data_IF_884422899889
#
_entry.id   IF_884422899889
#
_cell.length_a   1.000
_cell.length_b   1.000
_cell.length_c   1.000
_cell.angle_alpha   90.00
_cell.angle_beta   90.00
_cell.angle_gamma   90.00
#
_symmetry.space_group_name_H-M   'P 1'
#
loop_
_entity.id
_entity.type
_entity.pdbx_description
1 polymer ?
#
# COMPACT_ATOMS: atom_id res chain seq x y z
N UNK A 1 24.03 12.22 11.31
CA UNK A 1 22.98 11.52 10.36
C UNK A 1 23.28 12.23 9.18
N UNK A 2 23.03 12.31 7.91
CA UNK A 2 22.88 13.25 6.93
C UNK A 2 21.26 13.27 6.67
N UNK A 3 20.70 14.65 6.62
CA UNK A 3 19.05 14.69 6.38
C UNK A 3 18.50 14.10 5.13
N UNK A 4 19.05 13.42 4.31
CA UNK A 4 19.32 12.63 3.22
C UNK A 4 18.92 11.29 3.55
N UNK A 5 20.13 10.78 4.04
CA UNK A 5 19.58 9.31 4.52
C UNK A 5 18.86 9.35 5.79
N UNK A 6 18.30 10.12 7.14
CA UNK A 6 17.21 10.52 7.34
C UNK A 6 15.81 10.00 6.32
N UNK A 7 15.55 11.12 5.57
CA UNK A 7 14.34 11.10 4.70
C UNK A 7 14.08 9.63 4.12
N UNK A 8 15.50 8.97 3.25
CA UNK A 8 15.37 7.45 2.34
C UNK A 8 14.59 6.84 3.38
N UNK A 9 15.26 5.90 4.93
CA UNK A 9 14.91 5.68 6.12
C UNK A 9 12.95 5.81 6.28
N UNK A 10 12.96 7.03 6.88
CA UNK A 10 11.52 6.99 7.04
C UNK A 10 10.68 6.65 5.53
N UNK A 11 11.22 7.46 4.65
CA UNK A 11 10.05 6.65 3.86
C UNK A 11 9.97 5.59 3.05
N UNK A 12 11.28 4.77 3.53
CA UNK A 12 11.18 3.29 3.60
C UNK A 12 10.31 2.95 4.10
N UNK A 13 10.51 2.83 5.51
CA UNK A 13 9.90 2.60 6.72
C UNK A 13 7.97 2.54 6.33
N UNK A 14 8.01 4.28 6.14
CA UNK A 14 6.49 4.02 6.07
C UNK A 14 5.74 3.23 4.90
N UNK A 15 6.73 3.28 3.52
CA UNK A 15 6.11 2.26 2.70
C UNK A 15 6.29 1.12 2.92
N UNK A 16 7.00 0.71 3.77
CA UNK A 16 6.47 -1.01 4.04
C UNK A 16 5.40 -0.84 5.17
N UNK A 17 5.24 0.24 5.80
CA UNK A 17 3.82 0.14 6.69
C UNK A 17 2.41 0.18 6.00
N UNK A 18 3.02 0.99 5.04
CA UNK A 18 1.40 0.95 3.96
C UNK A 18 0.98 0.19 3.23
N UNK A 19 2.27 -1.15 2.42
CA UNK A 19 1.78 -2.27 2.24
C UNK A 19 1.88 -3.20 3.51
N UNK A 20 2.13 -3.34 4.26
CA UNK A 20 1.68 -3.98 5.66
C UNK A 20 0.13 -4.06 6.05
N UNK A 21 -0.56 -2.51 6.15
CA UNK A 21 -1.82 -2.09 5.84
C UNK A 21 -2.65 -2.61 4.87
N UNK A 22 -2.18 -2.33 3.69
CA UNK A 22 -2.80 -3.11 2.70
C UNK A 22 -3.30 -4.45 2.63
N UNK A 23 -2.27 -5.39 3.14
CA UNK A 23 -2.14 -6.86 3.16
C UNK A 23 -2.77 -7.22 4.36
N UNK A 24 -2.94 -6.71 5.77
CA UNK A 24 -4.03 -6.59 6.61
C UNK A 24 -5.51 -6.48 6.24
N UNK A 25 -5.73 -5.58 5.71
CA UNK A 25 -6.92 -4.76 5.40
C UNK A 25 -7.18 -5.92 4.08
N UNK A 26 -6.47 -6.50 3.22
CA UNK A 26 -6.96 -7.44 2.38
C UNK A 26 -7.44 -9.00 2.73
N UNK A 27 -6.57 -9.18 3.61
CA UNK A 27 -6.79 -10.65 4.46
C UNK A 27 -7.89 -10.46 5.30
N UNK A 28 -8.21 -9.31 6.13
CA UNK A 28 -9.68 -9.56 6.66
C UNK A 28 -10.55 -9.10 5.39
N UNK A 29 -10.73 -8.61 4.68
CA UNK A 29 -11.75 -8.75 3.98
C UNK A 29 -12.25 -10.20 3.00
N UNK A 30 -11.26 -10.71 3.18
CA UNK A 30 -11.28 -12.02 2.37
C UNK A 30 -12.04 -13.12 3.76
N UNK A 31 -11.40 -12.98 4.62
CA UNK A 31 -12.01 -13.45 5.68
C UNK A 31 -12.94 -13.20 6.20
N UNK A 32 -13.74 -12.27 5.87
CA UNK A 32 -15.30 -11.69 6.22
C UNK A 32 -16.02 -11.95 5.28
N UNK A 33 -15.78 -12.14 3.92
CA UNK A 33 -16.29 -12.56 2.71
C UNK A 33 -16.55 -13.68 2.69
N UNK A 34 -15.29 -14.65 3.23
CA UNK A 34 -15.47 -16.29 3.39
C UNK A 34 -15.88 -16.65 3.83
N UNK A 35 -16.22 -16.00 5.37
CA UNK A 35 -17.09 -16.67 6.50
C UNK A 35 -18.61 -17.43 5.68
N UNK A 36 -18.57 -18.43 6.36
CA UNK A 36 -19.91 -19.48 6.33
C UNK A 36 -21.05 -18.88 6.99
N UNK A 37 -21.10 -17.38 6.86
CA UNK A 37 -22.06 -16.61 7.94
C UNK A 37 -23.07 -16.05 6.81
N UNK A 38 -24.66 -16.24 7.08
CA UNK A 38 -25.59 -15.93 6.08
C UNK A 38 -25.45 -14.14 6.73
N UNK A 39 -24.80 -13.97 7.16
CA UNK A 39 -24.66 -12.33 7.23
C UNK A 39 -24.59 -11.52 5.41
N UNK A 40 -25.54 -11.24 5.19
CA UNK A 40 -25.01 -10.25 4.10
C UNK A 40 -24.74 -9.29 4.24
N UNK A 41 -24.49 -8.18 5.00
CA UNK A 41 -24.25 -7.20 5.39
C UNK A 41 -22.71 -7.75 6.00
N UNK A 42 -22.23 -8.14 6.36
CA UNK A 42 -20.52 -8.94 6.48
C UNK A 42 -20.39 -9.28 5.33
N UNK A 43 -20.75 -9.56 4.53
CA UNK A 43 -19.93 -9.98 3.15
C UNK A 43 -20.13 -8.31 2.23
N UNK A 44 -20.79 -7.74 2.24
CA UNK A 44 -20.67 -6.52 1.85
C UNK A 44 -19.70 -5.73 2.02
N UNK A 45 -19.54 -5.74 3.39
CA UNK A 45 -18.14 -4.93 4.21
C UNK A 45 -16.85 -5.59 4.27
N UNK A 46 -16.89 -7.03 3.83
CA UNK A 46 -15.92 -7.62 3.27
C UNK A 46 -15.34 -7.22 1.90
N UNK A 47 -16.46 -7.52 1.01
CA UNK A 47 -16.01 -6.80 -0.12
C UNK A 47 -15.89 -5.64 -0.38
N UNK A 48 -16.05 -4.38 0.46
CA UNK A 48 -15.98 -3.20 0.00
C UNK A 48 -14.34 -3.39 0.81
N UNK A 49 -14.02 -3.36 2.32
CA UNK A 49 -12.68 -3.77 2.43
C UNK A 49 -11.39 -4.29 1.64
N UNK A 50 -11.97 -5.26 0.64
CA UNK A 50 -11.11 -5.90 -0.43
C UNK A 50 -10.90 -4.42 -1.72
N UNK A 51 -11.71 -4.12 -2.15
CA UNK A 51 -12.04 -3.24 -2.87
C UNK A 51 -10.80 -1.54 -2.43
N UNK A 52 -11.18 -1.00 -1.46
CA UNK A 52 -10.42 -0.32 -1.00
C UNK A 52 -9.30 -0.25 -0.66
N UNK A 53 -8.64 -1.61 -0.50
CA UNK A 53 -7.18 -2.37 -0.35
C UNK A 53 -6.67 -2.43 -1.42
N UNK A 54 -7.19 -2.93 -2.27
CA UNK A 54 -6.71 -3.28 -3.95
C UNK A 54 -6.06 -1.50 -4.41
N UNK A 55 -7.37 -0.66 -4.21
CA UNK A 55 -7.39 0.84 -4.59
C UNK A 55 -5.91 1.38 -3.98
N UNK A 56 -6.18 1.43 -2.58
CA UNK A 56 -5.00 1.57 -1.79
C UNK A 56 -3.64 0.91 -2.20
N UNK A 57 -3.33 -0.21 -2.57
CA UNK A 57 -2.31 -0.90 -3.11
C UNK A 57 -2.02 -0.13 -4.66
N UNK A 58 -2.50 0.45 -5.44
CA UNK A 58 -3.11 0.34 -6.63
C UNK A 58 -2.01 1.79 -6.56
N UNK A 59 -2.75 2.73 -5.88
CA UNK A 59 -1.68 4.21 -5.86
C UNK A 59 -0.45 4.30 -5.08
N UNK A 60 -0.50 2.78 -4.27
CA UNK A 60 0.91 3.22 -3.69
C UNK A 60 1.84 2.86 -4.47
N UNK A 61 1.77 1.53 -4.98
CA UNK A 61 2.68 1.20 -6.32
C UNK A 61 2.70 2.36 -7.52
N UNK A 62 1.94 3.12 -8.05
CA UNK A 62 2.22 4.44 -8.54
C UNK A 62 3.02 5.42 -8.47
N UNK A 63 2.59 5.61 -6.70
CA UNK A 63 3.60 6.82 -6.09
C UNK A 63 4.90 6.22 -5.64
N UNK A 64 5.45 4.68 -5.64
CA UNK A 64 6.51 4.40 -5.53
C UNK A 64 7.10 4.33 -6.64
N UNK A 65 6.65 4.38 -7.83
CA UNK A 65 7.24 3.61 -9.42
C UNK A 65 7.49 5.29 -9.91
N UNK A 66 6.44 6.36 -9.51
CA UNK A 66 6.72 7.62 -10.08
C UNK A 66 8.08 7.97 -9.03
N UNK A 67 8.10 8.35 -8.02
CA UNK A 67 9.25 8.23 -7.52
C UNK A 67 10.39 7.78 -7.47
N UNK A 68 10.39 6.64 -8.00
CA UNK A 68 11.92 5.85 -8.61
C UNK A 68 11.74 6.17 -9.48
N UNK A 69 11.21 6.83 -10.41
CA UNK A 69 11.52 7.13 -11.94
C UNK A 69 11.78 8.68 -11.71
N UNK A 70 11.43 9.52 -10.77
CA UNK A 70 12.10 10.94 -11.08
C UNK A 70 13.68 10.85 -9.82
N UNK A 71 13.65 10.06 -9.05
CA UNK A 71 15.29 10.10 -8.89
C UNK A 71 16.11 9.15 -9.66
N UNK A 72 15.69 8.41 -10.55
CA UNK A 72 16.41 7.91 -11.54
C UNK A 72 16.99 8.95 -12.94
N UNK A 73 15.47 9.62 -13.34
CA UNK A 73 16.28 10.89 -14.19
C UNK A 73 17.14 11.73 -13.44
N UNK A 74 17.18 12.20 -12.43
CA UNK A 74 17.49 13.06 -11.51
C UNK A 74 19.12 12.41 -11.43
N UNK A 75 19.58 11.52 -10.89
CA UNK A 75 20.74 10.96 -11.63
C UNK A 75 21.66 10.27 -12.48
N UNK A 76 20.34 10.50 -13.82
CA UNK A 76 20.99 10.34 -15.19
C UNK A 76 21.64 11.71 -15.50
N UNK A 77 21.14 12.76 -15.09
CA UNK A 77 21.17 14.31 -15.21
C UNK A 77 22.51 14.52 -14.53
N UNK A 78 22.94 14.57 -13.30
CA UNK A 78 23.35 14.97 -12.45
C UNK A 78 24.93 14.15 -12.11
N UNK A 79 24.57 12.81 -12.67
CA UNK A 79 26.14 11.92 -12.38
C UNK A 79 26.54 12.11 -13.89
#
# INVERSE_FOLDING_TARGET
MDIITFVQQVTERVTALAWALFLLTWSIGWTLRGAPLPINRLKRVGSGLIEDSIWAAFWLAIGSSLFSFIVYIVNLIAG
#
